data_IF_053703555530
#
_entry.id   IF_053703555530
#
_cell.length_a   1.000
_cell.length_b   1.000
_cell.length_c   1.000
_cell.angle_alpha   90.00
_cell.angle_beta   90.00
_cell.angle_gamma   90.00
#
_symmetry.space_group_name_H-M   'P 1'
#
loop_
_entity.id
_entity.type
_entity.pdbx_description
1 polymer ?
#
# COMPACT_ATOMS: atom_id res chain seq x y z
N UNK A 1 -13.10 -0.91 -6.37
CA UNK A 1 -12.09 -0.42 -6.20
C UNK A 1 -10.98 -0.63 -6.89
N UNK A 2 -10.60 0.28 -7.81
CA UNK A 2 -8.51 -0.34 -8.49
C UNK A 2 -7.48 -0.22 -7.46
N UNK A 3 -6.55 -0.78 -7.64
CA UNK A 3 -5.58 -0.66 -6.87
C UNK A 3 -4.26 -1.29 -7.88
N UNK A 4 -3.35 -0.74 -7.60
CA UNK A 4 -2.00 -1.19 -8.11
C UNK A 4 -1.05 -2.20 -7.15
N UNK A 5 -0.77 -3.44 -7.22
CA UNK A 5 -0.41 -4.58 -6.46
C UNK A 5 0.73 -5.17 -6.80
N UNK A 6 1.33 -5.20 -5.76
CA UNK A 6 2.89 -6.21 -6.09
C UNK A 6 2.73 -7.89 -5.92
N UNK A 7 3.16 -8.48 -7.18
CA UNK A 7 2.37 -9.71 -6.97
C UNK A 7 2.89 -10.68 -5.80
N UNK A 8 4.27 -10.17 -6.29
CA UNK A 8 5.89 -10.82 -5.45
C UNK A 8 6.97 -9.53 -5.69
N UNK A 9 7.38 -9.52 -4.51
CA UNK A 9 8.83 -8.91 -4.67
C UNK A 9 9.92 -8.93 -6.53
N UNK A 10 10.00 -7.56 -6.57
CA UNK A 10 10.50 -7.15 -7.95
C UNK A 10 9.70 -7.43 -9.62
N UNK A 11 8.17 -8.43 -9.10
CA UNK A 11 7.52 -7.97 -10.22
C UNK A 11 6.55 -7.04 -10.75
N UNK A 12 6.60 -6.30 -11.62
CA UNK A 12 5.55 -5.19 -12.04
C UNK A 12 3.67 -5.69 -11.35
N UNK A 13 4.00 -3.95 -11.28
CA UNK A 13 2.11 -3.42 -10.75
C UNK A 13 1.40 -4.41 -11.76
N UNK A 14 0.34 -4.77 -10.97
CA UNK A 14 -1.06 -5.90 -11.51
C UNK A 14 -2.30 -4.69 -11.15
N UNK A 15 -2.63 -4.49 -12.12
CA UNK A 15 -4.53 -3.43 -11.94
C UNK A 15 -5.08 -4.37 -11.63
N UNK A 16 -5.84 -4.52 -10.12
CA UNK A 16 -7.33 -4.91 -9.40
C UNK A 16 -7.88 -4.76 -8.91
N UNK A 17 -8.71 -5.01 -9.45
CA UNK A 17 -10.49 -4.14 -9.02
C UNK A 17 -10.68 -5.90 -8.03
N UNK A 18 -11.07 -4.79 -6.81
CA UNK A 18 -11.38 -4.90 -5.97
C UNK A 18 -12.55 -4.84 -5.30
N UNK A 19 -13.67 -5.24 -4.10
CA UNK A 19 -14.34 -4.82 -3.85
C UNK A 19 -14.48 -3.39 -2.57
N UNK A 20 -14.70 -2.43 -2.21
CA UNK A 20 -14.73 -1.33 -1.04
C UNK A 20 -14.99 -2.16 0.02
N UNK A 21 -13.99 -1.87 1.09
CA UNK A 21 -13.96 -3.16 2.20
C UNK A 21 -14.99 -1.84 3.08
N UNK A 22 -15.57 -2.72 3.93
CA UNK A 22 -16.63 -1.86 5.13
C UNK A 22 -15.68 -1.55 6.17
N UNK A 23 -15.60 -0.55 6.96
CA UNK A 23 -14.55 -0.20 8.02
C UNK A 23 -15.31 -1.01 9.22
N UNK A 24 -14.38 -1.48 10.05
CA UNK A 24 -14.56 -2.59 11.48
C UNK A 24 -13.99 -1.18 12.39
N UNK A 25 -14.78 -1.65 13.54
CA UNK A 25 -14.42 -1.22 14.96
C UNK A 25 -13.68 0.67 14.84
N UNK A 26 -12.31 0.65 14.82
CA UNK A 26 -11.94 2.29 14.60
C UNK A 26 -11.32 2.36 13.35
N UNK A 27 -11.32 1.87 12.61
CA UNK A 27 -11.07 1.94 10.93
C UNK A 27 -12.02 3.29 10.34
N UNK A 28 -10.69 3.58 9.51
CA UNK A 28 -11.83 4.62 8.25
C UNK A 28 -11.39 3.96 7.12
N UNK A 29 -12.13 4.78 6.22
CA UNK A 29 -11.94 3.82 4.79
C UNK A 29 -11.93 5.88 3.94
N UNK A 30 -10.88 6.01 3.29
CA UNK A 30 -10.33 7.35 2.76
C UNK A 30 -10.54 6.92 1.10
N UNK A 31 -11.37 7.38 0.50
CA UNK A 31 -11.27 7.58 -0.78
C UNK A 31 -10.47 8.68 -1.37
N UNK A 32 -8.98 7.09 -1.86
CA UNK A 32 -7.39 8.36 -2.72
C UNK A 32 -7.89 9.40 -3.43
N UNK A 33 -7.78 10.46 -3.21
CA UNK A 33 -7.52 11.40 -4.42
C UNK A 33 -6.15 11.62 -5.52
N UNK A 34 -5.19 11.42 -4.68
CA UNK A 34 -3.68 11.63 -4.85
C UNK A 34 -2.67 10.76 -4.04
N UNK A 35 -1.83 9.86 -4.95
CA UNK A 35 -0.84 9.28 -3.85
C UNK A 35 0.29 9.94 -4.02
N UNK A 36 1.34 10.46 -3.18
CA UNK A 36 2.94 10.59 -3.92
C UNK A 36 3.57 8.91 -4.33
N UNK A 37 4.48 9.62 -5.18
CA UNK A 37 5.57 8.28 -5.47
C UNK A 37 7.10 8.53 -4.86
N UNK A 38 7.31 7.91 -3.79
CA UNK A 38 8.47 7.91 -3.05
C UNK A 38 9.77 6.76 -3.41
N UNK A 39 10.96 7.24 -3.14
CA UNK A 39 12.01 6.54 -3.41
C UNK A 39 11.66 4.94 -2.73
N UNK A 40 11.03 5.13 -1.35
CA UNK A 40 11.20 3.85 -0.80
C UNK A 40 9.95 2.83 -1.15
N UNK A 41 9.36 3.42 -2.45
CA UNK A 41 8.49 2.50 -3.35
C UNK A 41 9.17 1.54 -3.73
N UNK A 42 10.16 1.98 -4.55
CA UNK A 42 11.39 1.01 -4.79
C UNK A 42 11.60 0.01 -4.19
N UNK A 43 12.15 0.12 -2.98
CA UNK A 43 12.42 -0.71 -1.77
C UNK A 43 11.55 -1.30 -1.72
N UNK A 44 10.37 -1.26 -1.30
CA UNK A 44 9.51 -1.88 -0.90
C UNK A 44 8.47 -2.99 -2.22
N UNK A 45 8.88 -2.01 -3.36
CA UNK A 45 8.48 -3.29 -4.75
C UNK A 45 9.84 -4.05 -5.09
N UNK A 46 10.78 -4.32 -4.21
CA UNK A 46 11.61 -5.02 -4.53
C UNK A 46 11.85 -5.91 -3.64
N UNK A 47 10.85 -5.72 -2.19
CA UNK A 47 11.15 -6.61 -1.47
C UNK A 47 12.54 -6.50 0.02
N UNK A 48 13.43 -4.98 -0.58
CA UNK A 48 14.21 -5.18 0.66
C UNK A 48 14.87 -3.72 0.37
N UNK A 49 15.39 -3.04 1.43
CA UNK A 49 16.17 -1.56 1.74
C UNK A 49 17.75 -2.24 1.45
N UNK A 50 18.02 -1.14 0.10
CA UNK A 50 19.66 -1.30 -0.36
C UNK A 50 20.65 -0.24 0.58
N UNK A 51 20.78 -1.06 1.84
CA UNK A 51 21.65 -0.22 2.65
C UNK A 51 23.22 -0.20 1.54
N UNK A 52 23.99 -0.42 0.68
CA UNK A 52 24.64 -0.38 0.38
C UNK A 52 25.83 -1.03 0.80
N UNK A 53 27.04 -1.44 0.12
CA UNK A 53 28.20 -2.18 0.23
C UNK A 53 27.97 -3.74 0.01
N UNK A 54 26.52 -4.60 -0.59
CA UNK A 54 25.94 -5.89 -0.88
C UNK A 54 24.91 -5.93 0.25
N UNK A 55 24.73 -5.31 1.43
CA UNK A 55 24.03 -5.39 2.61
C UNK A 55 22.57 -4.73 2.38
N UNK A 56 21.25 -5.59 2.60
CA UNK A 56 20.23 -5.59 2.69
C UNK A 56 19.52 -5.56 3.62
N UNK A 57 18.41 -5.18 3.76
CA UNK A 57 17.51 -5.01 4.93
C UNK A 57 15.67 -5.42 4.46
N UNK A 58 15.64 -7.10 4.56
CA UNK A 58 14.40 -7.44 3.77
C UNK A 58 13.14 -6.57 4.23
N UNK A 59 12.49 -6.44 3.51
CA UNK A 59 11.00 -5.81 3.87
C UNK A 59 9.69 -6.50 3.44
N UNK A 60 9.49 -7.54 4.80
CA UNK A 60 8.56 -8.08 4.74
C UNK A 60 7.22 -8.64 4.97
N UNK A 61 6.77 -7.92 3.62
CA UNK A 61 5.15 -7.54 3.48
C UNK A 61 4.42 -9.39 2.68
N UNK A 62 2.99 -9.03 3.28
CA UNK A 62 2.85 -10.01 2.24
C UNK A 62 1.60 -9.84 0.78
N UNK A 63 1.94 -10.70 0.37
CA UNK A 63 1.69 -10.82 -1.05
C UNK A 63 0.16 -11.50 -1.70
N UNK A 64 -0.48 -10.85 -2.50
CA UNK A 64 0.29 -9.51 -2.80
C UNK A 64 0.37 -8.19 -2.00
N UNK A 65 0.76 -7.05 -2.18
CA UNK A 65 0.60 -6.17 -1.70
C UNK A 65 0.21 -4.92 -2.46
N UNK A 66 -0.61 -4.22 -1.80
CA UNK A 66 -1.27 -2.61 -2.30
C UNK A 66 -0.03 -1.35 -2.45
N UNK A 67 0.78 -1.12 -2.78
CA UNK A 67 1.66 0.53 -2.80
C UNK A 67 0.98 1.53 -2.36
N UNK A 68 1.21 2.43 -1.90
CA UNK A 68 1.08 3.72 -1.44
C UNK A 68 1.53 4.29 -0.17
N UNK A 69 2.53 5.19 0.23
CA UNK A 69 2.49 5.44 1.80
C UNK A 69 2.37 6.91 1.92
N UNK A 70 1.81 8.18 0.79
CA UNK A 70 1.75 8.68 0.89
C UNK A 70 0.36 9.73 0.31
N UNK A 71 -0.85 9.22 1.18
CA UNK A 71 -2.22 9.47 0.59
C UNK A 71 -2.73 10.67 1.16
N UNK A 72 -3.19 11.00 0.19
CA UNK A 72 -4.55 12.22 0.21
C UNK A 72 -5.57 11.81 -0.42
N UNK A 73 -6.72 12.13 0.32
CA UNK A 73 -8.31 11.65 0.10
C UNK A 73 -9.19 12.31 1.06
N UNK A 74 -10.31 11.95 1.15
CA UNK A 74 -11.60 12.32 1.83
C UNK A 74 -12.28 10.99 2.41
N UNK A 75 -12.55 11.57 3.65
CA UNK A 75 -13.11 10.12 4.68
C UNK A 75 -14.58 10.06 3.82
N UNK A 76 -14.99 8.72 3.69
CA UNK A 76 -15.84 8.37 2.96
C UNK A 76 -16.81 7.54 3.71
N UNK A 77 -16.07 6.21 4.84
CA UNK A 77 -16.43 5.79 5.67
C UNK A 77 -15.97 5.67 6.71
N UNK A 78 -16.79 5.14 8.37
CA UNK A 78 -16.25 5.13 9.82
C UNK A 78 -16.30 4.03 10.17
N UNK A 79 -15.51 3.16 11.22
CA UNK A 79 -15.80 2.27 11.83
C UNK A 79 -16.75 2.62 12.97
N UNK A 80 -17.52 1.78 13.37
CA UNK A 80 -18.88 1.68 14.86
C UNK A 80 -17.83 2.51 16.17
N UNK A 81 -16.79 2.44 16.01
CA UNK A 81 -15.93 3.02 17.11
C UNK A 81 -14.72 4.14 16.76
N UNK A 82 -14.58 4.67 15.75
CA UNK A 82 -13.95 5.89 15.12
C UNK A 82 -14.61 7.05 15.69
N UNK A 83 -14.26 7.62 17.01
CA UNK A 83 -14.71 8.55 17.65
C UNK A 83 -13.42 9.61 17.29
#
# INVERSE_FOLDING_TARGET
MKSYQVPQPGKPLEEVESPTPKPTGSEVIIKTIACGVCHSDVHIHSGAFDLGGGNELPVPLPNPFTLGHEVFGEVVAVGPEAN
#
